data_IF_964271216054
#
_entry.id   IF_964271216054
#
_cell.length_a   1.000
_cell.length_b   1.000
_cell.length_c   1.000
_cell.angle_alpha   90.00
_cell.angle_beta   90.00
_cell.angle_gamma   90.00
#
_symmetry.space_group_name_H-M   'P 1'
#
loop_
_entity.id
_entity.type
_entity.pdbx_description
1 polymer ?
2 water ?
#
# COMPACT_ATOMS: atom_id res chain seq x y z
N UNK A 24 -11.82 -10.70 18.72
CA UNK A 24 -11.26 -9.54 18.03
C UNK A 24 -9.74 -9.48 18.13
N UNK A 25 -9.10 -10.52 18.64
CA UNK A 25 -7.65 -10.61 18.52
C UNK A 25 -7.26 -10.85 17.06
N UNK A 26 -5.98 -10.57 16.74
CA UNK A 26 -5.55 -10.70 15.35
C UNK A 26 -5.65 -12.15 14.90
N UNK A 27 -5.33 -13.11 15.78
CA UNK A 27 -5.32 -14.50 15.37
C UNK A 27 -6.71 -15.00 14.99
N UNK A 28 -7.75 -14.30 15.45
CA UNK A 28 -9.13 -14.65 15.17
C UNK A 28 -9.76 -13.71 14.15
N UNK A 29 -8.96 -12.86 13.52
CA UNK A 29 -9.50 -11.81 12.67
C UNK A 29 -9.46 -12.22 11.20
N UNK A 30 -10.38 -11.62 10.42
CA UNK A 30 -10.24 -11.56 8.96
C UNK A 30 -9.63 -10.21 8.60
N UNK A 31 -8.56 -10.25 7.81
CA UNK A 31 -7.76 -9.06 7.49
C UNK A 31 -7.87 -8.83 5.98
N UNK A 32 -8.42 -7.69 5.59
CA UNK A 32 -8.61 -7.33 4.18
C UNK A 32 -7.46 -6.43 3.74
N UNK A 33 -6.61 -6.93 2.82
CA UNK A 33 -5.42 -6.21 2.35
C UNK A 33 -5.74 -5.56 1.01
N UNK A 34 -5.88 -4.24 1.02
CA UNK A 34 -6.31 -3.45 -0.13
C UNK A 34 -5.05 -2.73 -0.65
N UNK A 35 -4.64 -3.06 -1.86
CA UNK A 35 -3.37 -2.57 -2.34
C UNK A 35 -3.22 -2.57 -3.85
N UNK A 36 -1.98 -2.36 -4.29
CA UNK A 36 -1.62 -2.27 -5.71
C UNK A 36 -0.83 -3.52 -6.11
N UNK A 37 0.10 -3.39 -7.06
CA UNK A 37 0.94 -4.54 -7.45
C UNK A 37 1.65 -5.15 -6.25
N UNK A 38 2.04 -4.33 -5.27
CA UNK A 38 2.81 -4.79 -4.12
C UNK A 38 1.95 -5.49 -3.08
N UNK A 39 0.63 -5.56 -3.30
CA UNK A 39 -0.24 -6.49 -2.60
C UNK A 39 -0.66 -7.64 -3.51
N UNK A 40 -1.00 -7.38 -4.78
CA UNK A 40 -1.39 -8.47 -5.69
C UNK A 40 -0.32 -9.56 -5.70
N UNK A 41 0.96 -9.16 -5.68
CA UNK A 41 2.07 -10.10 -5.71
C UNK A 41 2.88 -10.09 -7.00
N UNK A 42 3.01 -8.94 -7.66
CA UNK A 42 3.80 -8.86 -8.88
C UNK A 42 5.27 -9.09 -8.53
N UNK A 43 5.91 -9.99 -9.28
CA UNK A 43 7.31 -10.33 -9.07
C UNK A 43 8.26 -9.53 -9.93
N UNK A 44 7.77 -8.54 -10.66
CA UNK A 44 8.60 -7.64 -11.43
C UNK A 44 8.21 -7.65 -12.88
N UNK A 45 7.62 -8.75 -13.32
CA UNK A 45 7.34 -9.01 -14.72
C UNK A 45 5.83 -9.01 -15.03
N UNK A 46 4.98 -8.60 -14.05
CA UNK A 46 3.53 -8.78 -14.13
C UNK A 46 3.05 -10.16 -13.74
N UNK A 47 3.96 -11.04 -13.35
CA UNK A 47 3.65 -12.39 -12.96
C UNK A 47 3.73 -12.56 -11.46
N UNK A 48 3.79 -13.80 -11.02
CA UNK A 48 3.69 -14.11 -9.61
C UNK A 48 2.23 -14.22 -9.21
N UNK A 49 1.79 -13.35 -8.33
CA UNK A 49 0.40 -13.32 -7.94
C UNK A 49 0.17 -13.55 -6.46
N UNK A 50 -1.10 -13.76 -6.13
CA UNK A 50 -1.49 -13.79 -4.72
C UNK A 50 -0.75 -14.89 -3.96
N UNK A 51 -0.44 -16.00 -4.64
CA UNK A 51 0.20 -17.10 -3.92
C UNK A 51 1.63 -16.82 -3.49
N UNK A 52 2.28 -15.79 -4.07
CA UNK A 52 3.60 -15.37 -3.60
C UNK A 52 3.55 -14.11 -2.77
N UNK A 53 2.41 -13.42 -2.71
CA UNK A 53 2.35 -12.13 -2.02
C UNK A 53 2.61 -12.32 -0.52
N UNK A 54 3.00 -11.22 0.13
CA UNK A 54 3.07 -11.22 1.58
C UNK A 54 1.76 -11.66 2.21
N UNK A 55 0.61 -11.41 1.52
CA UNK A 55 -0.68 -11.80 2.11
C UNK A 55 -0.76 -13.30 2.34
N UNK A 56 -0.05 -14.09 1.54
CA UNK A 56 -0.12 -15.55 1.66
C UNK A 56 0.63 -16.08 2.88
N UNK A 57 1.53 -15.27 3.44
CA UNK A 57 2.31 -15.66 4.61
C UNK A 57 1.74 -15.09 5.90
N UNK A 58 0.97 -14.02 5.82
CA UNK A 58 0.67 -13.22 6.99
C UNK A 58 -0.21 -13.97 7.99
N UNK A 59 -1.19 -14.74 7.51
CA UNK A 59 -2.15 -15.36 8.43
C UNK A 59 -1.46 -16.26 9.44
N UNK A 60 -0.53 -17.10 8.96
CA UNK A 60 0.16 -18.00 9.87
C UNK A 60 1.05 -17.23 10.83
N UNK A 61 1.65 -16.13 10.37
CA UNK A 61 2.52 -15.34 11.23
C UNK A 61 1.75 -14.71 12.37
N UNK A 62 0.45 -14.48 12.17
CA UNK A 62 -0.41 -13.88 13.17
C UNK A 62 -1.21 -14.93 13.95
N UNK A 63 -0.86 -16.21 13.83
CA UNK A 63 -1.52 -17.22 14.63
C UNK A 63 -2.83 -17.73 14.08
N UNK A 64 -3.09 -17.51 12.80
CA UNK A 64 -4.25 -18.09 12.18
C UNK A 64 -5.28 -17.12 11.63
N UNK A 65 -4.92 -15.83 11.49
CA UNK A 65 -5.81 -14.88 10.85
C UNK A 65 -6.14 -15.32 9.42
N UNK A 66 -7.33 -14.96 8.96
CA UNK A 66 -7.74 -15.20 7.58
C UNK A 66 -7.42 -13.93 6.81
N UNK A 67 -6.64 -14.04 5.75
CA UNK A 67 -6.14 -12.86 5.05
C UNK A 67 -6.70 -12.86 3.63
N UNK A 68 -7.33 -11.76 3.24
CA UNK A 68 -7.91 -11.60 1.92
C UNK A 68 -7.07 -10.62 1.10
N UNK A 69 -6.81 -10.96 -0.15
CA UNK A 69 -5.97 -10.17 -1.05
C UNK A 69 -6.87 -9.38 -2.01
N UNK A 70 -6.92 -8.05 -1.84
CA UNK A 70 -7.56 -7.15 -2.77
C UNK A 70 -6.52 -6.20 -3.35
N UNK A 71 -5.44 -6.78 -3.91
CA UNK A 71 -4.46 -6.02 -4.62
C UNK A 71 -4.74 -6.06 -6.12
N UNK A 72 -4.51 -4.92 -6.80
CA UNK A 72 -4.67 -4.79 -8.26
C UNK A 72 -3.44 -4.07 -8.82
N UNK A 73 -2.78 -4.71 -9.78
CA UNK A 73 -1.64 -4.10 -10.46
C UNK A 73 -2.01 -2.78 -11.13
N UNK A 74 -1.12 -1.79 -11.02
CA UNK A 74 -1.32 -0.51 -11.69
C UNK A 74 -2.18 0.48 -10.95
N UNK A 75 -2.79 0.10 -9.82
CA UNK A 75 -3.81 0.93 -9.20
C UNK A 75 -3.18 2.10 -8.42
N UNK A 76 -3.71 3.30 -8.67
CA UNK A 76 -3.41 4.50 -7.90
C UNK A 76 -4.44 4.61 -6.80
N UNK A 77 -4.07 5.22 -5.67
CA UNK A 77 -5.08 5.55 -4.68
C UNK A 77 -6.13 6.47 -5.28
N UNK A 78 -5.68 7.52 -6.00
CA UNK A 78 -6.58 8.55 -6.51
C UNK A 78 -7.13 8.23 -7.90
N UNK A 79 -8.32 8.80 -8.17
CA UNK A 79 -8.91 8.72 -9.50
C UNK A 79 -8.08 9.55 -10.47
N UNK A 80 -7.91 9.03 -11.68
CA UNK A 80 -7.29 9.77 -12.78
C UNK A 80 -7.94 9.30 -14.09
N UNK A 81 -8.06 10.20 -15.06
CA UNK A 81 -8.91 9.89 -16.22
C UNK A 81 -8.38 8.76 -17.09
N UNK A 82 -7.11 8.36 -16.93
CA UNK A 82 -6.50 7.35 -17.78
C UNK A 82 -6.75 5.93 -17.31
N UNK A 83 -7.37 5.73 -16.14
CA UNK A 83 -7.67 4.41 -15.62
C UNK A 83 -9.03 4.46 -14.95
N UNK A 84 -9.57 3.28 -14.63
CA UNK A 84 -10.82 3.20 -13.88
C UNK A 84 -10.73 2.31 -12.64
N UNK A 85 -9.52 1.98 -12.19
CA UNK A 85 -9.27 1.00 -11.13
C UNK A 85 -8.54 1.58 -9.94
N UNK A 86 -8.77 2.85 -9.63
CA UNK A 86 -8.16 3.45 -8.45
C UNK A 86 -8.69 2.79 -7.17
N UNK A 87 -7.96 3.00 -6.06
CA UNK A 87 -8.48 2.50 -4.80
C UNK A 87 -9.85 3.11 -4.54
N UNK A 88 -10.01 4.42 -4.80
CA UNK A 88 -11.30 5.07 -4.60
C UNK A 88 -12.39 4.34 -5.38
N UNK A 89 -12.12 4.02 -6.67
CA UNK A 89 -13.12 3.37 -7.51
C UNK A 89 -13.38 1.93 -7.10
N UNK A 90 -12.34 1.23 -6.60
CA UNK A 90 -12.47 -0.19 -6.25
C UNK A 90 -13.11 -0.43 -4.89
N UNK A 91 -13.13 0.58 -4.00
CA UNK A 91 -13.44 0.30 -2.60
C UNK A 91 -14.81 -0.38 -2.43
N UNK A 92 -15.84 0.11 -3.12
CA UNK A 92 -17.17 -0.40 -2.84
C UNK A 92 -17.30 -1.88 -3.20
N UNK A 93 -16.42 -2.39 -4.06
CA UNK A 93 -16.44 -3.78 -4.50
C UNK A 93 -15.60 -4.74 -3.69
N UNK A 94 -14.89 -4.29 -2.64
CA UNK A 94 -14.11 -5.19 -1.80
C UNK A 94 -14.95 -5.59 -0.58
N UNK A 95 -14.51 -6.65 0.09
CA UNK A 95 -15.24 -7.15 1.26
C UNK A 95 -15.44 -6.03 2.28
N UNK A 96 -16.69 -5.84 2.73
CA UNK A 96 -16.98 -4.85 3.76
C UNK A 96 -17.08 -5.42 5.17
N UNK A 97 -16.89 -6.74 5.33
CA UNK A 97 -17.17 -7.43 6.58
C UNK A 97 -15.92 -7.88 7.31
N UNK A 98 -14.73 -7.43 6.90
CA UNK A 98 -13.52 -7.86 7.58
C UNK A 98 -13.37 -7.14 8.93
N UNK A 99 -12.51 -7.71 9.77
CA UNK A 99 -12.22 -7.13 11.08
C UNK A 99 -11.14 -6.07 11.03
N UNK A 100 -10.19 -6.21 10.11
CA UNK A 100 -9.09 -5.25 9.96
C UNK A 100 -8.94 -4.97 8.47
N UNK A 101 -8.76 -3.68 8.14
CA UNK A 101 -8.42 -3.25 6.79
C UNK A 101 -6.99 -2.72 6.80
N UNK A 102 -6.18 -3.23 5.88
CA UNK A 102 -4.78 -2.80 5.70
C UNK A 102 -4.70 -2.17 4.32
N UNK A 103 -4.46 -0.85 4.25
CA UNK A 103 -4.44 -0.12 2.98
C UNK A 103 -2.99 0.25 2.69
N UNK A 104 -2.48 -0.23 1.55
CA UNK A 104 -1.06 -0.13 1.20
C UNK A 104 -0.98 0.33 -0.25
N UNK A 105 -0.72 1.61 -0.46
CA UNK A 105 -0.68 2.14 -1.82
C UNK A 105 0.00 3.50 -1.85
N UNK A 106 0.10 4.06 -3.06
CA UNK A 106 0.60 5.39 -3.26
C UNK A 106 1.81 5.48 -4.18
N UNK A 107 2.53 4.37 -4.42
CA UNK A 107 3.69 4.49 -5.29
C UNK A 107 3.24 4.86 -6.70
N UNK A 108 2.05 4.39 -7.14
CA UNK A 108 1.59 4.75 -8.48
C UNK A 108 1.10 6.19 -8.55
N UNK A 109 0.53 6.73 -7.47
CA UNK A 109 0.16 8.13 -7.45
C UNK A 109 1.38 9.00 -7.67
N UNK A 110 2.50 8.66 -7.00
CA UNK A 110 3.75 9.38 -7.20
C UNK A 110 4.24 9.19 -8.64
N UNK A 111 4.36 7.94 -9.10
CA UNK A 111 5.01 7.69 -10.38
C UNK A 111 4.16 8.13 -11.57
N UNK A 112 2.84 8.19 -11.42
CA UNK A 112 1.96 8.57 -12.51
C UNK A 112 1.30 9.93 -12.28
N UNK A 113 1.91 10.79 -11.47
CA UNK A 113 1.61 12.23 -11.50
C UNK A 113 0.18 12.55 -11.08
N UNK A 114 -0.27 11.93 -10.00
CA UNK A 114 -1.52 12.37 -9.36
C UNK A 114 -1.27 13.70 -8.66
N UNK A 115 -2.06 14.73 -8.94
CA UNK A 115 -1.88 16.01 -8.22
C UNK A 115 -1.99 15.81 -6.72
N UNK A 116 -1.14 16.50 -5.95
CA UNK A 116 -1.12 16.26 -4.52
C UNK A 116 -2.34 16.85 -3.82
N UNK A 117 -2.70 18.10 -4.16
CA UNK A 117 -3.66 18.88 -3.40
C UNK A 117 -3.07 19.35 -2.08
N UNK A 118 -3.97 19.76 -1.18
CA UNK A 118 -3.61 20.25 0.15
C UNK A 118 -4.44 19.49 1.18
N UNK A 119 -3.94 19.47 2.43
CA UNK A 119 -4.70 18.85 3.51
C UNK A 119 -6.04 19.57 3.64
N UNK A 120 -7.11 18.78 3.64
CA UNK A 120 -8.47 19.28 3.64
C UNK A 120 -9.16 19.08 2.29
N UNK A 121 -8.41 18.76 1.23
CA UNK A 121 -9.02 18.41 -0.04
C UNK A 121 -10.07 17.32 0.15
N UNK A 122 -11.13 17.42 -0.65
CA UNK A 122 -12.07 16.32 -0.85
C UNK A 122 -12.21 15.94 -2.32
N UNK A 123 -11.25 16.32 -3.13
CA UNK A 123 -11.23 15.92 -4.54
C UNK A 123 -10.52 14.57 -4.62
N UNK A 124 -11.26 13.51 -4.98
CA UNK A 124 -10.67 12.18 -5.07
C UNK A 124 -9.70 12.03 -6.25
N UNK A 125 -9.56 13.06 -7.09
CA UNK A 125 -8.47 13.12 -8.07
C UNK A 125 -7.18 13.69 -7.49
N UNK A 126 -7.20 14.27 -6.29
CA UNK A 126 -5.99 14.73 -5.62
C UNK A 126 -5.59 13.70 -4.59
N UNK A 127 -4.29 13.57 -4.32
CA UNK A 127 -3.87 12.54 -3.38
C UNK A 127 -4.44 12.77 -1.99
N UNK A 128 -4.35 14.01 -1.49
CA UNK A 128 -4.93 14.29 -0.16
C UNK A 128 -6.40 13.92 -0.13
N UNK A 129 -7.15 14.30 -1.17
CA UNK A 129 -8.57 14.05 -1.19
C UNK A 129 -8.92 12.58 -1.33
N UNK A 130 -8.10 11.82 -2.07
CA UNK A 130 -8.35 10.40 -2.22
C UNK A 130 -8.11 9.64 -0.91
N UNK A 131 -7.01 9.96 -0.20
CA UNK A 131 -6.76 9.32 1.07
C UNK A 131 -7.90 9.64 2.04
N UNK A 132 -8.33 10.91 2.06
CA UNK A 132 -9.46 11.32 2.89
C UNK A 132 -10.71 10.51 2.55
N UNK A 133 -11.01 10.38 1.25
CA UNK A 133 -12.16 9.57 0.84
C UNK A 133 -12.06 8.15 1.37
N UNK A 134 -10.90 7.52 1.21
CA UNK A 134 -10.78 6.12 1.64
C UNK A 134 -11.06 5.99 3.12
N UNK A 135 -10.50 6.88 3.96
CA UNK A 135 -10.70 6.71 5.39
C UNK A 135 -12.16 6.91 5.76
N UNK A 136 -12.78 7.96 5.20
CA UNK A 136 -14.19 8.21 5.51
C UNK A 136 -15.06 7.04 5.05
N UNK A 137 -14.76 6.51 3.86
CA UNK A 137 -15.70 5.58 3.23
C UNK A 137 -15.50 4.16 3.77
N UNK A 138 -14.25 3.76 4.06
CA UNK A 138 -14.04 2.51 4.76
C UNK A 138 -14.78 2.54 6.09
N UNK A 139 -14.69 3.66 6.81
CA UNK A 139 -15.35 3.74 8.10
C UNK A 139 -16.87 3.67 7.95
N UNK A 140 -17.41 4.30 6.90
CA UNK A 140 -18.86 4.27 6.70
C UNK A 140 -19.35 2.87 6.42
N UNK A 141 -18.59 2.09 5.63
CA UNK A 141 -19.08 0.78 5.22
C UNK A 141 -18.67 -0.32 6.19
N UNK A 142 -17.65 -0.06 7.04
CA UNK A 142 -17.10 -1.06 7.95
C UNK A 142 -16.84 -0.38 9.29
N UNK A 143 -17.91 0.10 9.95
CA UNK A 143 -17.76 1.03 11.08
C UNK A 143 -17.11 0.44 12.31
N UNK A 144 -17.08 -0.88 12.47
CA UNK A 144 -16.44 -1.52 13.60
C UNK A 144 -15.07 -2.09 13.29
N UNK A 145 -14.62 -2.04 12.04
CA UNK A 145 -13.32 -2.60 11.71
C UNK A 145 -12.20 -1.68 12.20
N UNK A 146 -11.02 -2.28 12.39
CA UNK A 146 -9.80 -1.51 12.59
C UNK A 146 -9.23 -1.20 11.21
N UNK A 147 -8.61 -0.05 11.08
CA UNK A 147 -8.02 0.42 9.82
C UNK A 147 -6.59 0.83 10.07
N UNK A 148 -5.68 0.29 9.26
CA UNK A 148 -4.26 0.58 9.37
C UNK A 148 -3.78 0.92 7.97
N UNK A 149 -3.06 2.03 7.82
CA UNK A 149 -2.43 2.37 6.55
C UNK A 149 -0.97 1.96 6.61
N UNK A 150 -0.42 1.55 5.46
CA UNK A 150 1.01 1.30 5.33
C UNK A 150 1.54 2.21 4.24
N UNK A 151 2.56 2.99 4.56
CA UNK A 151 3.11 3.91 3.57
C UNK A 151 3.78 3.13 2.44
N UNK A 152 3.77 3.69 1.22
CA UNK A 152 4.30 2.95 0.07
C UNK A 152 5.79 2.75 0.17
N UNK A 153 6.24 1.52 -0.17
CA UNK A 153 7.67 1.23 -0.10
C UNK A 153 8.46 2.08 -1.10
N UNK A 154 9.75 2.24 -0.81
CA UNK A 154 10.65 2.88 -1.75
C UNK A 154 10.88 2.02 -3.00
N UNK A 155 11.34 2.70 -4.05
CA UNK A 155 11.71 2.10 -5.31
C UNK A 155 12.96 2.77 -5.83
N UNK A 156 13.81 2.00 -6.48
CA UNK A 156 14.95 2.56 -7.18
C UNK A 156 14.61 2.97 -8.61
N UNK A 157 13.36 2.87 -9.02
CA UNK A 157 12.89 3.33 -10.31
C UNK A 157 12.81 2.19 -11.32
N UNK A 158 12.04 2.43 -12.36
CA UNK A 158 11.96 1.48 -13.47
C UNK A 158 11.72 2.36 -14.70
N UNK A 159 12.80 2.95 -15.20
CA UNK A 159 12.68 4.02 -16.18
C UNK A 159 12.15 3.54 -17.52
N UNK A 160 12.32 2.26 -17.84
CA UNK A 160 11.75 1.76 -19.08
C UNK A 160 10.23 1.74 -19.04
N UNK A 161 9.66 1.82 -17.84
CA UNK A 161 8.24 2.06 -17.65
C UNK A 161 7.96 3.49 -17.20
N UNK A 162 8.95 4.38 -17.30
CA UNK A 162 8.79 5.79 -16.89
C UNK A 162 8.40 5.92 -15.41
N UNK A 163 8.93 5.04 -14.57
CA UNK A 163 8.67 5.07 -13.13
C UNK A 163 9.91 5.67 -12.45
N UNK A 164 9.80 6.82 -11.79
CA UNK A 164 10.97 7.43 -11.12
C UNK A 164 11.33 6.67 -9.85
N UNK A 165 12.60 6.78 -9.47
CA UNK A 165 13.02 6.34 -8.14
C UNK A 165 12.44 7.26 -7.08
N UNK A 166 12.41 6.78 -5.83
CA UNK A 166 11.71 7.52 -4.78
C UNK A 166 12.28 8.90 -4.57
N UNK A 167 13.59 9.05 -4.78
CA UNK A 167 14.25 10.32 -4.55
C UNK A 167 14.28 11.24 -5.77
N UNK A 168 13.82 10.74 -6.93
CA UNK A 168 13.72 11.56 -8.14
C UNK A 168 12.41 12.34 -8.15
N UNK A 169 12.32 13.34 -9.03
CA UNK A 169 11.08 14.10 -9.18
C UNK A 169 10.19 13.45 -10.21
N UNK A 170 8.91 13.36 -9.90
CA UNK A 170 7.93 13.00 -10.93
C UNK A 170 7.71 14.20 -11.86
N UNK A 171 6.77 14.05 -12.80
CA UNK A 171 6.56 15.14 -13.76
C UNK A 171 5.88 16.35 -13.15
N UNK A 172 5.38 16.24 -11.91
CA UNK A 172 4.85 17.37 -11.18
C UNK A 172 5.90 18.05 -10.31
N UNK A 173 7.14 17.59 -10.33
CA UNK A 173 8.16 18.21 -9.51
C UNK A 173 8.14 17.77 -8.05
N UNK A 174 7.55 16.63 -7.76
CA UNK A 174 7.42 16.12 -6.40
C UNK A 174 8.22 14.83 -6.24
N UNK A 175 8.75 14.60 -5.04
CA UNK A 175 9.32 13.28 -4.74
C UNK A 175 8.28 12.41 -4.03
N UNK A 176 8.62 11.14 -3.85
CA UNK A 176 7.69 10.25 -3.18
C UNK A 176 7.42 10.68 -1.75
N UNK A 177 8.40 11.31 -1.11
CA UNK A 177 8.23 11.77 0.27
C UNK A 177 7.07 12.73 0.42
N UNK A 178 6.76 13.54 -0.60
CA UNK A 178 5.62 14.45 -0.50
C UNK A 178 4.32 13.67 -0.38
N UNK A 179 4.20 12.57 -1.14
CA UNK A 179 3.01 11.72 -1.06
C UNK A 179 2.95 11.02 0.30
N UNK A 180 4.08 10.51 0.78
CA UNK A 180 4.10 9.88 2.10
C UNK A 180 3.65 10.87 3.18
N UNK A 181 4.17 12.10 3.14
CA UNK A 181 3.79 13.09 4.14
C UNK A 181 2.31 13.37 4.07
N UNK A 182 1.78 13.48 2.85
CA UNK A 182 0.34 13.74 2.71
C UNK A 182 -0.47 12.61 3.37
N UNK A 183 -0.09 11.36 3.09
CA UNK A 183 -0.77 10.22 3.70
C UNK A 183 -0.71 10.30 5.20
N UNK A 184 0.47 10.59 5.76
CA UNK A 184 0.60 10.69 7.22
C UNK A 184 -0.28 11.80 7.79
N UNK A 185 -0.40 12.93 7.09
CA UNK A 185 -1.20 14.04 7.60
C UNK A 185 -2.70 13.68 7.60
N UNK A 186 -3.18 13.02 6.54
CA UNK A 186 -4.60 12.64 6.53
C UNK A 186 -4.84 11.57 7.59
N UNK A 187 -3.94 10.59 7.68
CA UNK A 187 -4.08 9.59 8.73
C UNK A 187 -4.14 10.25 10.12
N UNK A 188 -3.27 11.24 10.35
CA UNK A 188 -3.31 11.93 11.64
C UNK A 188 -4.67 12.57 11.88
N UNK A 189 -5.25 13.21 10.88
CA UNK A 189 -6.56 13.85 11.05
C UNK A 189 -7.53 12.88 11.66
N UNK A 190 -7.54 11.62 11.17
CA UNK A 190 -8.52 10.62 11.58
C UNK A 190 -7.96 9.63 12.59
N UNK A 191 -6.82 9.95 13.21
CA UNK A 191 -6.23 9.11 14.25
C UNK A 191 -5.94 7.68 13.78
N UNK A 192 -5.56 7.51 12.51
CA UNK A 192 -5.38 6.18 11.92
C UNK A 192 -3.98 5.63 12.17
N UNK A 193 -3.83 4.43 12.75
CA UNK A 193 -2.50 3.83 12.89
C UNK A 193 -1.82 3.61 11.54
N UNK A 194 -0.50 3.80 11.54
CA UNK A 194 0.31 3.67 10.33
C UNK A 194 1.48 2.73 10.59
N UNK A 195 1.76 1.84 9.64
CA UNK A 195 3.02 1.08 9.59
C UNK A 195 3.85 1.72 8.49
N UNK A 196 5.00 2.31 8.88
CA UNK A 196 5.75 3.14 7.93
C UNK A 196 6.75 2.28 7.16
N UNK A 197 6.23 1.53 6.19
CA UNK A 197 7.08 0.70 5.32
C UNK A 197 7.97 1.53 4.41
N UNK A 198 7.51 2.72 4.02
CA UNK A 198 8.39 3.64 3.29
C UNK A 198 9.72 3.80 4.02
N UNK A 199 9.64 4.07 5.34
CA UNK A 199 10.86 4.34 6.11
C UNK A 199 11.49 3.06 6.67
N UNK A 200 10.73 1.98 6.88
CA UNK A 200 11.23 0.89 7.74
C UNK A 200 10.88 -0.51 7.26
N UNK A 201 10.67 -0.71 5.95
CA UNK A 201 10.35 -2.07 5.52
C UNK A 201 11.47 -3.08 5.75
N UNK A 202 12.72 -2.60 5.80
CA UNK A 202 13.87 -3.46 5.93
C UNK A 202 14.31 -4.12 4.63
N UNK A 203 13.82 -3.67 3.50
CA UNK A 203 14.26 -4.15 2.19
C UNK A 203 14.53 -2.94 1.34
N UNK A 204 15.80 -2.74 0.92
CA UNK A 204 16.12 -1.52 0.17
C UNK A 204 16.41 -1.80 -1.28
N UNK A 205 15.69 -1.20 -2.22
CA UNK A 205 16.07 -1.35 -3.63
C UNK A 205 17.36 -0.62 -3.96
N UNK A 206 17.87 0.23 -3.07
CA UNK A 206 19.14 0.90 -3.34
C UNK A 206 20.35 0.05 -2.98
N UNK A 207 20.13 -1.16 -2.45
CA UNK A 207 21.24 -2.04 -2.07
C UNK A 207 21.28 -3.18 -3.08
N UNK A 208 22.41 -3.41 -3.77
CA UNK A 208 22.41 -4.41 -4.86
C UNK A 208 22.01 -5.80 -4.41
N UNK A 209 22.41 -6.21 -3.21
CA UNK A 209 22.08 -7.55 -2.75
C UNK A 209 20.60 -7.70 -2.51
N UNK A 210 19.93 -6.62 -2.07
CA UNK A 210 18.48 -6.70 -1.89
C UNK A 210 17.76 -6.68 -3.23
N UNK A 211 18.27 -5.95 -4.23
CA UNK A 211 17.72 -6.09 -5.57
C UNK A 211 17.78 -7.54 -6.01
N UNK A 212 18.95 -8.16 -5.87
CA UNK A 212 19.15 -9.52 -6.36
C UNK A 212 18.23 -10.51 -5.64
N UNK A 213 18.16 -10.45 -4.31
CA UNK A 213 17.41 -11.44 -3.55
C UNK A 213 15.92 -11.13 -3.46
N UNK A 214 15.57 -9.85 -3.30
CA UNK A 214 14.25 -9.47 -2.80
C UNK A 214 13.45 -8.58 -3.75
N UNK A 215 14.09 -7.74 -4.58
CA UNK A 215 13.39 -6.72 -5.39
C UNK A 215 14.01 -6.67 -6.78
N UNK A 216 13.72 -7.68 -7.63
CA UNK A 216 14.51 -7.85 -8.85
C UNK A 216 14.47 -6.68 -9.79
N UNK A 217 13.35 -5.96 -9.88
CA UNK A 217 13.26 -4.78 -10.76
C UNK A 217 13.33 -3.48 -9.97
N UNK A 218 13.71 -3.53 -8.67
CA UNK A 218 13.81 -2.32 -7.89
C UNK A 218 12.49 -1.72 -7.45
N UNK A 219 11.39 -2.46 -7.62
CA UNK A 219 10.05 -1.91 -7.35
C UNK A 219 9.16 -2.99 -6.76
N UNK A 220 9.08 -4.12 -7.43
CA UNK A 220 8.33 -5.29 -6.97
C UNK A 220 9.21 -6.21 -6.14
N UNK A 221 8.68 -7.37 -5.76
CA UNK A 221 9.34 -8.28 -4.84
C UNK A 221 9.36 -9.68 -5.42
N UNK A 222 10.46 -10.38 -5.18
CA UNK A 222 10.52 -11.82 -5.46
C UNK A 222 9.70 -12.57 -4.42
N UNK A 223 9.48 -13.89 -4.61
CA UNK A 223 8.84 -14.66 -3.54
C UNK A 223 9.55 -14.48 -2.19
N UNK A 224 10.89 -14.48 -2.19
CA UNK A 224 11.63 -14.30 -0.93
C UNK A 224 11.42 -12.88 -0.38
N UNK A 225 11.37 -11.88 -1.27
CA UNK A 225 11.12 -10.51 -0.82
C UNK A 225 9.75 -10.38 -0.16
N UNK A 226 8.72 -11.01 -0.76
CA UNK A 226 7.40 -10.93 -0.16
C UNK A 226 7.33 -11.68 1.16
N UNK A 227 8.06 -12.79 1.28
CA UNK A 227 8.10 -13.48 2.58
C UNK A 227 8.74 -12.59 3.64
N UNK A 228 9.85 -11.93 3.31
CA UNK A 228 10.50 -11.04 4.26
C UNK A 228 9.59 -9.87 4.60
N UNK A 229 8.94 -9.28 3.60
CA UNK A 229 8.03 -8.19 3.86
C UNK A 229 6.89 -8.63 4.79
N UNK A 230 6.38 -9.84 4.61
CA UNK A 230 5.32 -10.34 5.47
C UNK A 230 5.74 -10.35 6.94
N UNK A 231 7.00 -10.71 7.23
CA UNK A 231 7.45 -10.68 8.61
C UNK A 231 7.44 -9.27 9.18
N UNK A 232 7.92 -8.31 8.39
CA UNK A 232 7.93 -6.92 8.85
C UNK A 232 6.50 -6.40 9.07
N UNK A 233 5.59 -6.75 8.17
CA UNK A 233 4.20 -6.33 8.29
C UNK A 233 3.56 -6.97 9.51
N UNK A 234 3.82 -8.26 9.76
CA UNK A 234 3.27 -8.89 10.94
C UNK A 234 3.72 -8.16 12.20
N UNK A 235 5.01 -7.83 12.29
CA UNK A 235 5.49 -7.12 13.47
C UNK A 235 4.80 -5.77 13.60
N UNK A 236 4.63 -5.08 12.46
CA UNK A 236 3.99 -3.78 12.49
C UNK A 236 2.55 -3.85 12.93
N UNK A 237 1.80 -4.84 12.44
CA UNK A 237 0.39 -4.97 12.81
C UNK A 237 0.24 -5.31 14.29
N UNK A 238 1.06 -6.23 14.78
CA UNK A 238 1.04 -6.58 16.19
C UNK A 238 1.36 -5.37 17.06
N UNK A 239 2.21 -4.47 16.58
CA UNK A 239 2.61 -3.29 17.34
C UNK A 239 1.49 -2.27 17.49
N UNK A 240 0.50 -2.25 16.58
CA UNK A 240 -0.56 -1.25 16.60
C UNK A 240 -1.95 -1.84 16.81
N UNK A 241 -2.12 -3.17 16.74
CA UNK A 241 -3.41 -3.82 16.96
C UNK A 241 -3.25 -4.92 17.99
N UNK A 242 -4.25 -5.07 18.84
CA UNK A 242 -4.26 -6.20 19.80
C UNK A 242 -5.65 -6.78 19.94
#
# INVERSE_FOLDING_TARGET
MLRINGTFLYDRRWADEEKIMETKSLSESTICCFGDSTTWGDNGCGGGGNDISWTSHLGALLGGAVVENFGIKGSRIAIKADRTDSFVERLDGIDDAADVYVVFGGVNDFSRNVPLGELGSTDAHEFYGAVDYLIRTITARSPQAKLVFMTPCKTSGKHEKDIPASDELNHLGLTQAAYVRAMLEVCDRYSVPVIDLYAQSGISPFLPEHRELYMPDGLHYSPAGYERLAHRIAAGLTAVCR
#
